data_IF_946289557953
#
_entry.id   IF_946289557953
#
_cell.length_a   1.000
_cell.length_b   1.000
_cell.length_c   1.000
_cell.angle_alpha   90.00
_cell.angle_beta   90.00
_cell.angle_gamma   90.00
#
_symmetry.space_group_name_H-M   'P 1'
#
loop_
_entity.id
_entity.type
_entity.pdbx_description
1 polymer ?
#
# COMPACT_ATOMS: atom_id res chain seq x y z
N UNK A 1 13.88 -7.65 6.01
CA UNK A 1 12.62 -8.50 6.44
C UNK A 1 12.34 -10.11 5.97
N UNK A 2 12.49 -11.10 6.99
CA UNK A 2 12.40 -12.20 6.63
C UNK A 2 11.27 -12.66 5.58
N UNK A 3 11.88 -13.64 4.03
CA UNK A 3 10.92 -14.13 3.14
C UNK A 3 9.75 -14.47 3.52
N UNK A 4 10.06 -15.07 4.70
CA UNK A 4 8.25 -15.76 5.48
C UNK A 4 7.50 -14.75 5.63
N UNK A 5 7.91 -13.65 6.48
CA UNK A 5 6.79 -12.57 6.56
C UNK A 5 6.06 -12.01 5.20
N UNK A 6 7.05 -11.74 4.12
CA UNK A 6 6.75 -11.47 2.82
C UNK A 6 5.72 -12.63 2.47
N UNK A 7 5.90 -13.93 2.42
CA UNK A 7 5.03 -14.80 1.42
C UNK A 7 3.52 -14.56 2.56
N UNK A 8 3.71 -14.72 3.92
CA UNK A 8 2.20 -14.23 4.52
C UNK A 8 1.40 -12.68 3.93
N UNK A 9 2.28 -11.83 3.87
CA UNK A 9 1.74 -10.74 3.07
C UNK A 9 1.29 -10.74 1.93
N UNK A 10 1.83 -11.44 1.80
CA UNK A 10 1.27 -11.50 0.04
C UNK A 10 0.30 -12.93 0.13
N UNK A 11 -0.02 -13.90 0.86
CA UNK A 11 -1.61 -14.42 0.69
C UNK A 11 -2.27 -13.55 1.30
N UNK A 12 -2.58 -12.56 2.80
CA UNK A 12 -3.21 -12.26 2.87
C UNK A 12 -3.48 -11.07 1.98
N UNK A 13 -2.98 -10.13 1.27
CA UNK A 13 -3.04 -8.87 -0.07
C UNK A 13 -4.00 -10.31 -0.61
N UNK A 14 -3.52 -10.94 -1.27
CA UNK A 14 -4.49 -12.04 -1.93
C UNK A 14 -6.21 -12.06 -1.84
N UNK A 15 -5.92 -12.86 -0.36
CA UNK A 15 -7.67 -12.82 -0.14
C UNK A 15 -8.09 -11.58 -0.07
N UNK A 16 -8.07 -10.18 0.23
CA UNK A 16 -8.56 -8.92 -0.11
C UNK A 16 -9.20 -8.44 -1.42
N UNK A 17 -8.77 -9.76 -2.61
CA UNK A 17 -9.29 -9.23 -3.86
C UNK A 17 -10.24 -10.58 -4.20
N UNK A 18 -10.77 -11.38 -2.89
CA UNK A 18 -11.56 -12.23 -3.44
C UNK A 18 -12.35 -11.96 -2.18
N UNK A 19 -12.70 -11.65 -1.34
CA UNK A 19 -13.35 -11.32 -0.08
C UNK A 19 -14.11 -9.77 -0.07
N UNK A 20 -15.35 -9.73 0.00
CA UNK A 20 -15.72 -8.44 0.80
C UNK A 20 -15.20 -7.93 1.91
N UNK A 21 -15.50 -6.40 2.67
CA UNK A 21 -15.88 -5.18 1.31
C UNK A 21 -14.80 -5.20 0.34
N UNK A 22 -15.13 -4.37 -0.71
CA UNK A 22 -14.37 -4.56 -1.87
C UNK A 22 -12.96 -3.13 -1.71
N UNK A 23 -11.82 -4.07 -1.69
CA UNK A 23 -10.54 -3.64 -1.42
C UNK A 23 -10.26 -2.13 -2.07
N UNK A 24 -10.41 -1.04 -0.78
CA UNK A 24 -9.76 0.45 -1.56
C UNK A 24 -8.23 0.42 -0.86
N UNK A 25 -7.23 0.44 -2.31
CA UNK A 25 -5.73 0.81 -2.03
C UNK A 25 -5.32 2.11 -2.54
N UNK A 26 -5.79 2.93 -1.73
CA UNK A 26 -5.26 3.92 -1.93
C UNK A 26 -3.25 4.01 -2.31
N UNK A 27 -3.17 4.75 -3.21
CA UNK A 27 -1.74 5.05 -3.86
C UNK A 27 -1.35 6.27 -2.25
N UNK A 28 0.54 5.91 -1.99
CA UNK A 28 0.75 6.46 -1.32
C UNK A 28 2.75 6.80 -2.33
N UNK A 29 3.18 7.97 -1.31
CA UNK A 29 4.37 8.52 -2.11
C UNK A 29 5.60 8.85 -1.35
N UNK A 30 5.47 8.37 0.03
CA UNK A 30 6.55 8.20 1.33
C UNK A 30 6.22 7.77 2.26
N UNK A 31 6.83 7.69 3.39
CA UNK A 31 6.67 6.87 4.63
C UNK A 31 5.66 8.02 5.56
N UNK A 32 5.61 9.35 5.23
CA UNK A 32 4.21 9.90 6.24
C UNK A 32 3.15 9.55 5.75
N UNK A 33 2.83 9.67 4.48
CA UNK A 33 1.58 9.33 3.28
C UNK A 33 1.01 7.98 3.55
N UNK A 34 2.17 7.18 4.27
CA UNK A 34 2.12 5.39 4.06
C UNK A 34 1.48 5.21 6.13
N UNK A 35 2.39 5.89 6.67
CA UNK A 35 1.26 6.11 8.17
C UNK A 35 0.12 6.54 8.55
N UNK A 36 -0.01 7.68 7.34
CA UNK A 36 -1.38 8.22 7.32
C UNK A 36 -2.23 7.22 6.71
N UNK A 37 -2.59 6.97 5.56
CA UNK A 37 -3.13 6.20 5.24
C UNK A 37 -3.53 4.53 6.16
N UNK A 38 -2.60 4.17 6.66
CA UNK A 38 -2.16 2.79 8.04
C UNK A 38 -3.40 3.43 9.30
N UNK A 39 -3.02 4.76 9.32
CA UNK A 39 -3.60 5.07 10.58
C UNK A 39 -5.46 5.22 10.13
N UNK A 40 -5.31 5.55 8.99
CA UNK A 40 -7.09 5.81 8.23
C UNK A 40 -7.48 4.46 8.32
N UNK A 41 -7.13 3.23 8.78
CA UNK A 41 -7.62 2.21 8.74
C UNK A 41 -7.59 0.86 7.38
N UNK A 42 -7.19 1.35 6.22
CA UNK A 42 -7.03 0.98 5.25
C UNK A 42 -6.23 -0.49 5.24
N UNK A 43 -6.73 -1.67 4.94
CA UNK A 43 -6.12 -2.86 4.82
C UNK A 43 -4.74 -3.33 4.17
N UNK A 44 -4.66 -2.08 2.69
CA UNK A 44 -2.98 -2.25 2.12
C UNK A 44 -2.91 -1.07 1.41
N UNK A 45 -1.79 -0.51 1.37
CA UNK A 45 -1.87 0.81 -0.13
C UNK A 45 -0.74 0.14 -1.47
N UNK A 46 -0.96 1.15 -2.17
CA UNK A 46 -0.15 0.70 -3.25
C UNK A 46 0.88 1.97 -3.35
N UNK A 47 1.96 1.76 -4.08
CA UNK A 47 3.01 2.87 -4.73
C UNK A 47 2.27 3.50 -6.18
N UNK A 48 2.96 5.01 -6.10
CA UNK A 48 2.43 5.63 -6.97
C UNK A 48 3.65 6.22 -8.07
N UNK A 49 4.27 6.12 -9.15
CA UNK A 49 5.24 6.52 -9.85
C UNK A 49 5.13 8.10 -9.82
N UNK A 50 3.97 8.58 -10.50
CA UNK A 50 3.86 10.36 -10.56
C UNK A 50 4.39 11.08 -9.43
N UNK A 51 3.37 10.23 -7.83
CA UNK A 51 3.36 10.83 -6.94
C UNK A 51 5.09 10.63 -6.05
N UNK A 52 6.12 10.07 -6.24
CA UNK A 52 6.98 10.20 -6.25
C UNK A 52 7.44 10.80 -7.07
N UNK A 53 8.09 10.63 -7.95
CA UNK A 53 8.07 11.66 -8.88
C UNK A 53 8.35 13.17 -8.83
N UNK A 54 7.11 13.46 -8.31
CA UNK A 54 6.69 14.79 -7.96
C UNK A 54 7.50 15.04 -6.16
N UNK A 55 7.01 14.04 -5.94
CA UNK A 55 7.68 14.66 -4.45
C UNK A 55 9.61 14.52 -4.46
N UNK A 56 9.63 14.19 -5.71
CA UNK A 56 11.37 14.19 -5.96
C UNK A 56 11.94 15.48 -6.73
N UNK A 57 10.45 16.31 -6.99
CA UNK A 57 10.94 17.58 -8.29
C UNK A 57 11.01 17.07 -9.63
N UNK A 58 10.78 16.01 -10.00
CA UNK A 58 10.20 15.73 -11.40
C UNK A 58 9.10 16.18 -12.29
N UNK A 59 8.95 16.15 -13.07
CA UNK A 59 7.95 16.82 -14.41
C UNK A 59 7.55 16.12 -14.87
#
# INVERSE_FOLDING_TARGET
MSSRVQKEKAAQFRRFHHEAPLLVLPNVWDAASARIVAQAGFRAIATTSSGVAAALGYS
#
